data_IF_253283856522
#
_entry.id   IF_253283856522
#
_cell.length_a   1.000
_cell.length_b   1.000
_cell.length_c   1.000
_cell.angle_alpha   90.00
_cell.angle_beta   90.00
_cell.angle_gamma   90.00
#
_symmetry.space_group_name_H-M   'P 1'
#
loop_
_entity.id
_entity.type
_entity.pdbx_description
1 polymer ?
#
# COMPACT_ATOMS: atom_id res chain seq x y z
N UNK A 1 6.13 -2.82 14.16
CA UNK A 1 7.05 -4.42 13.12
C UNK A 1 5.70 -4.04 11.35
N UNK A 2 6.57 -3.57 11.02
CA UNK A 2 5.59 -3.27 9.42
C UNK A 2 5.43 -4.86 8.74
N UNK A 3 4.25 -4.87 8.32
CA UNK A 3 3.43 -6.04 7.70
C UNK A 3 3.15 -5.76 5.87
N UNK A 4 3.64 -6.78 5.16
CA UNK A 4 4.02 -6.54 3.77
C UNK A 4 2.85 -7.91 3.56
N UNK A 5 1.77 -8.02 2.47
CA UNK A 5 0.65 -9.09 1.77
C UNK A 5 1.56 -9.02 0.49
N UNK A 6 1.85 -10.35 0.45
CA UNK A 6 2.71 -10.68 -0.77
C UNK A 6 1.90 -11.57 -2.10
N UNK A 7 1.64 -11.64 -3.09
CA UNK A 7 0.31 -11.93 -3.94
C UNK A 7 0.90 -12.37 -4.93
N UNK A 8 0.99 -13.45 -5.27
CA UNK A 8 1.65 -14.54 -6.23
C UNK A 8 0.77 -15.96 -6.53
N UNK A 9 0.77 -16.18 -7.42
CA UNK A 9 0.20 -17.63 -7.90
C UNK A 9 1.23 -18.70 -7.59
N UNK A 10 2.07 -18.40 -8.13
CA UNK A 10 3.36 -19.16 -7.85
C UNK A 10 4.00 -19.35 -6.46
N UNK A 11 3.45 -20.58 -5.87
CA UNK A 11 3.72 -20.99 -4.31
C UNK A 11 5.33 -20.46 -3.96
N UNK A 12 5.92 -21.13 -5.20
CA UNK A 12 7.67 -20.95 -4.66
C UNK A 12 7.96 -19.42 -4.25
N UNK A 13 7.02 -18.48 -5.31
CA UNK A 13 7.52 -17.62 -5.04
C UNK A 13 6.87 -16.34 -4.14
N UNK A 14 5.99 -16.82 -3.60
CA UNK A 14 5.48 -16.82 -2.29
C UNK A 14 6.28 -17.32 -0.93
N UNK A 15 6.56 -18.44 -1.10
CA UNK A 15 7.33 -19.12 0.08
C UNK A 15 8.97 -18.68 -0.11
N UNK A 16 9.65 -17.96 -1.04
CA UNK A 16 11.13 -17.43 -1.31
C UNK A 16 10.44 -15.93 -0.76
N UNK A 17 9.47 -15.08 -0.81
CA UNK A 17 9.34 -14.04 -0.76
C UNK A 17 9.59 -14.17 0.76
N UNK A 18 8.27 -14.30 1.27
CA UNK A 18 7.80 -14.52 2.90
C UNK A 18 9.05 -15.29 4.05
N UNK A 19 10.09 -16.25 3.45
CA UNK A 19 11.26 -16.59 3.97
C UNK A 19 12.08 -15.34 4.34
N UNK A 20 12.30 -14.73 2.90
CA UNK A 20 13.13 -13.53 2.95
C UNK A 20 13.05 -12.68 3.90
N UNK A 21 11.42 -11.64 3.74
CA UNK A 21 11.10 -10.93 4.50
C UNK A 21 11.13 -11.13 5.83
N UNK A 22 10.92 -11.98 6.66
CA UNK A 22 10.41 -12.60 7.70
C UNK A 22 11.84 -12.49 7.95
N UNK A 23 13.41 -12.82 7.82
CA UNK A 23 14.73 -12.93 8.61
C UNK A 23 14.70 -11.80 7.94
N UNK A 24 14.21 -10.79 8.03
CA UNK A 24 14.47 -9.07 7.87
C UNK A 24 13.79 -8.47 9.10
N UNK A 25 12.58 -9.51 9.51
CA UNK A 25 12.09 -8.20 10.72
C UNK A 25 10.41 -8.23 10.44
N UNK A 26 10.25 -8.68 9.19
CA UNK A 26 8.71 -8.17 8.27
C UNK A 26 7.37 -9.05 9.15
N UNK A 27 6.22 -9.03 9.42
CA UNK A 27 5.15 -9.74 9.61
C UNK A 27 4.77 -9.61 8.06
N UNK A 28 4.07 -11.25 7.56
CA UNK A 28 3.89 -11.53 6.07
C UNK A 28 2.38 -12.07 5.88
N UNK A 29 1.73 -11.77 5.26
CA UNK A 29 0.46 -12.13 4.68
C UNK A 29 0.62 -12.27 3.50
N UNK A 30 -0.15 -13.44 2.84
CA UNK A 30 0.03 -13.67 1.97
C UNK A 30 -1.18 -14.12 1.22
N UNK A 31 -1.30 -14.14 -0.21
CA UNK A 31 -2.42 -14.35 -1.42
C UNK A 31 -2.12 -15.40 -2.51
N UNK A 32 -2.78 -16.21 -2.42
CA UNK A 32 -2.27 -17.30 -4.15
C UNK A 32 -2.91 -16.86 -5.05
N UNK A 33 -4.22 -15.82 -5.08
CA UNK A 33 -4.74 -15.23 -6.04
C UNK A 33 -5.50 -13.88 -5.57
N UNK A 34 -6.26 -12.89 -6.90
CA UNK A 34 -7.23 -11.94 -6.56
C UNK A 34 -8.06 -12.15 -5.85
N UNK A 35 -8.78 -13.12 -5.31
CA UNK A 35 -9.68 -13.17 -4.73
C UNK A 35 -9.40 -13.46 -2.93
N UNK A 36 -8.17 -13.60 -2.86
CA UNK A 36 -7.54 -13.84 -1.50
C UNK A 36 -6.68 -12.48 -0.84
N UNK A 37 -6.56 -11.87 -1.75
CA UNK A 37 -6.31 -10.51 -1.42
C UNK A 37 -7.44 -9.78 -0.89
N UNK A 38 -8.77 -9.67 -1.63
CA UNK A 38 -9.74 -9.06 -0.97
C UNK A 38 -10.01 -9.72 0.78
N UNK A 39 -9.64 -10.48 1.04
CA UNK A 39 -9.49 -11.18 2.14
C UNK A 39 -8.28 -10.35 3.14
N UNK A 40 -6.92 -10.57 2.96
CA UNK A 40 -6.42 -10.44 3.38
C UNK A 40 -6.06 -8.70 3.87
N UNK A 41 -6.67 -8.27 2.53
CA UNK A 41 -6.55 -6.91 2.98
C UNK A 41 -7.29 -5.68 4.16
N UNK A 42 -7.98 -6.55 4.86
CA UNK A 42 -8.82 -6.41 5.96
C UNK A 42 -8.06 -6.54 7.38
N UNK A 43 -6.76 -6.87 7.01
CA UNK A 43 -5.60 -7.07 7.90
C UNK A 43 -4.43 -6.00 7.90
N UNK A 44 -4.88 -4.80 6.92
CA UNK A 44 -4.20 -3.66 6.87
C UNK A 44 -2.91 -3.50 6.33
N UNK A 45 -2.27 -3.88 6.01
CA UNK A 45 -1.09 -5.02 5.43
C UNK A 45 -0.31 -2.91 5.08
N UNK A 46 0.61 -2.36 5.66
CA UNK A 46 1.79 -1.72 5.42
C UNK A 46 2.07 -1.02 3.76
N UNK A 47 2.58 -2.44 3.32
CA UNK A 47 2.53 -2.45 1.86
C UNK A 47 2.27 -3.84 1.27
N UNK A 48 1.87 -3.70 -0.02
CA UNK A 48 1.29 -4.91 -1.33
C UNK A 48 2.32 -5.13 -2.01
N UNK A 49 3.20 -6.41 -1.93
CA UNK A 49 3.81 -6.88 -3.28
C UNK A 49 2.59 -7.81 -4.02
N UNK A 50 2.06 -7.42 -5.62
CA UNK A 50 0.97 -7.83 -6.10
C UNK A 50 2.04 -8.43 -7.76
N UNK A 51 1.51 -9.48 -7.90
CA UNK A 51 1.75 -10.04 -9.14
C UNK A 51 0.75 -9.93 -10.55
N UNK A 52 0.97 -9.22 -11.40
CA UNK A 52 -0.15 -8.66 -12.40
C UNK A 52 -0.36 -10.24 -12.71
N UNK A 53 0.42 -11.30 -13.29
CA UNK A 53 -0.35 -12.64 -14.03
C UNK A 53 -0.57 -13.41 -13.25
N UNK A 54 -1.81 -13.17 -12.38
CA UNK A 54 -2.77 -14.08 -11.76
C UNK A 54 -3.74 -14.93 -12.34
N UNK A 55 -4.61 -15.52 -11.76
CA UNK A 55 -5.10 -16.73 -11.96
C UNK A 55 -6.84 -15.47 -11.27
N UNK A 56 -7.93 -15.40 -12.61
CA UNK A 56 -9.02 -14.86 -11.90
C UNK A 56 -8.73 -13.18 -12.52
N UNK A 57 -9.53 -12.56 -11.37
CA UNK A 57 -9.19 -10.92 -11.92
C UNK A 57 -7.89 -10.53 -11.61
N UNK A 58 -7.03 -9.98 -12.75
CA UNK A 58 -5.58 -9.89 -12.83
C UNK A 58 -5.08 -9.09 -12.03
N UNK A 59 -3.50 -8.72 -11.26
CA UNK A 59 -2.88 -7.83 -10.47
C UNK A 59 -4.18 -6.04 -11.05
N UNK A 60 -3.75 -6.14 -11.65
CA UNK A 60 -4.25 -4.56 -12.84
C UNK A 60 -5.89 -4.10 -11.74
N UNK A 61 -6.65 -5.31 -12.10
CA UNK A 61 -7.67 -5.18 -11.80
C UNK A 61 -8.01 -5.34 -10.30
N UNK A 62 -7.30 -6.28 -9.95
CA UNK A 62 -7.33 -5.86 -8.05
C UNK A 62 -7.33 -4.72 -7.24
N UNK A 63 -5.65 -4.52 -8.83
CA UNK A 63 -5.43 -2.80 -7.37
C UNK A 63 -6.49 -1.86 -8.09
N UNK A 64 -7.04 -1.68 -8.97
CA UNK A 64 -7.78 -0.80 -8.93
C UNK A 64 -9.34 -0.92 -8.20
N UNK A 65 -9.76 -2.02 -7.79
CA UNK A 65 -10.62 -2.46 -6.58
C UNK A 65 -10.00 -1.94 -5.27
N UNK A 66 -9.11 -2.63 -5.33
CA UNK A 66 -8.56 -1.93 -3.63
C UNK A 66 -8.09 -0.72 -3.06
N UNK A 67 -7.64 -0.09 -4.03
CA UNK A 67 -7.47 0.94 -3.70
C UNK A 67 -8.03 2.50 -3.18
N UNK A 68 -9.64 2.25 -3.48
CA UNK A 68 -10.28 2.68 -2.82
C UNK A 68 -10.02 2.33 -1.24
N UNK A 69 -9.77 1.40 -1.29
CA UNK A 69 -9.69 0.83 0.47
C UNK A 69 -8.55 0.75 1.18
N UNK A 70 -7.24 0.90 0.92
CA UNK A 70 -6.16 0.50 1.11
C UNK A 70 -5.61 1.76 0.71
N UNK A 71 -4.42 2.90 1.41
CA UNK A 71 -3.92 3.92 1.19
C UNK A 71 -2.25 3.16 1.30
N UNK A 72 -2.02 2.35 1.64
CA UNK A 72 -0.47 1.97 1.54
C UNK A 72 -0.10 1.42 0.30
N UNK A 73 1.48 1.80 0.17
CA UNK A 73 1.54 1.51 -1.29
C UNK A 73 1.90 -0.27 -2.30
N UNK A 74 1.39 -0.08 -3.36
CA UNK A 74 1.15 -1.08 -4.14
C UNK A 74 2.36 -1.17 -5.26
N UNK A 75 3.43 -2.12 -5.07
CA UNK A 75 4.14 -2.70 -5.99
C UNK A 75 3.84 -3.70 -6.71
N UNK A 76 4.01 -3.59 -8.15
CA UNK A 76 3.32 -4.68 -9.28
C UNK A 76 4.60 -5.62 -9.47
N UNK A 77 4.51 -6.89 -9.10
CA UNK A 77 5.45 -7.65 -9.86
C UNK A 77 5.17 -8.31 -11.08
N UNK A 78 6.05 -8.60 -11.84
CA UNK A 78 5.37 -8.62 -13.57
C UNK A 78 6.83 -9.40 -14.09
N UNK A 79 6.51 -10.30 -15.19
CA UNK A 79 7.38 -10.80 -16.33
C UNK A 79 6.74 -9.94 -17.39
N UNK A 80 5.42 -8.79 -17.35
CA UNK A 80 5.22 -7.83 -18.46
C UNK A 80 6.48 -6.69 -18.43
N UNK A 81 6.98 -6.73 -19.63
CA UNK A 81 7.72 -5.44 -19.75
C UNK A 81 7.54 -4.53 -20.55
N UNK A 82 6.41 -4.26 -21.30
CA UNK A 82 5.79 -3.36 -22.32
C UNK A 82 5.37 -1.86 -21.56
N UNK A 83 5.49 -0.86 -22.19
CA UNK A 83 5.17 0.28 -21.62
C UNK A 83 3.87 0.42 -21.27
N UNK A 84 3.20 0.19 -22.09
CA UNK A 84 1.68 0.35 -22.07
C UNK A 84 1.11 -0.44 -20.75
N UNK A 85 1.62 -1.93 -19.96
CA UNK A 85 1.22 -2.55 -19.06
C UNK A 85 1.85 -1.61 -17.85
N UNK A 86 2.72 -0.93 -17.75
CA UNK A 86 3.17 -0.43 -17.03
C UNK A 86 2.48 1.14 -16.59
N UNK A 87 1.89 1.39 -17.60
CA UNK A 87 1.39 3.08 -17.51
C UNK A 87 -0.10 2.77 -17.55
N UNK A 88 -0.51 1.24 -17.44
CA UNK A 88 -2.16 0.71 -17.14
C UNK A 88 -1.76 0.79 -15.78
N UNK A 89 -0.76 0.01 -14.79
CA UNK A 89 -0.63 -0.03 -13.76
C UNK A 89 -0.30 1.06 -12.81
N UNK A 90 0.00 2.28 -13.42
CA UNK A 90 -0.29 3.18 -12.31
C UNK A 90 -0.97 4.10 -12.74
N UNK A 91 -2.00 3.67 -13.69
CA UNK A 91 -3.37 4.46 -14.20
C UNK A 91 -3.94 3.57 -12.66
N UNK A 92 -4.03 2.85 -12.62
CA UNK A 92 -4.65 1.56 -11.66
C UNK A 92 -4.55 2.41 -10.44
N UNK A 93 -3.41 2.67 -9.99
CA UNK A 93 -3.29 3.20 -8.49
C UNK A 93 -1.77 2.54 -7.79
N UNK A 94 -0.83 1.69 -8.90
CA UNK A 94 0.06 1.17 -8.75
C UNK A 94 1.62 2.32 -8.07
N UNK A 95 2.20 2.13 -7.16
CA UNK A 95 3.56 2.90 -6.66
C UNK A 95 4.43 2.66 -7.23
N UNK A 96 4.55 1.63 -7.90
CA UNK A 96 6.15 1.55 -8.28
C UNK A 96 5.79 -0.49 -8.91
N UNK A 97 6.81 -0.89 -9.83
CA UNK A 97 6.73 -1.64 -10.92
C UNK A 97 8.39 -2.44 -10.97
N UNK A 98 8.20 -3.56 -10.94
CA UNK A 98 9.51 -4.07 -10.38
C UNK A 98 8.96 -5.96 -11.57
N UNK A 99 10.19 -5.76 -12.66
CA UNK A 99 9.92 -6.74 -13.49
C UNK A 99 10.69 -8.31 -13.07
N UNK A 100 10.31 -9.58 -13.12
CA UNK A 100 10.69 -10.66 -12.79
C UNK A 100 11.60 -10.70 -14.14
N UNK A 101 12.76 -11.58 -14.06
CA UNK A 101 13.36 -12.03 -12.26
C UNK A 101 13.69 -10.71 -12.14
N UNK A 102 13.81 -10.69 -10.66
CA UNK A 102 14.30 -9.66 -9.58
C UNK A 102 15.34 -10.08 -8.87
N UNK A 103 16.08 -9.41 -7.81
CA UNK A 103 16.37 -9.67 -6.49
C UNK A 103 16.00 -9.63 -5.67
N UNK A 104 15.56 -10.52 -4.73
CA UNK A 104 15.62 -9.91 -3.10
C UNK A 104 15.44 -8.82 -2.54
N UNK A 105 16.79 -8.89 -2.59
CA UNK A 105 17.64 -7.34 -2.10
C UNK A 105 17.16 -6.18 -2.85
N UNK A 106 17.25 -5.97 -4.20
CA UNK A 106 16.16 -4.82 -4.84
C UNK A 106 15.27 -5.01 -4.82
N UNK A 107 14.18 -6.08 -4.25
CA UNK A 107 12.80 -5.92 -3.94
C UNK A 107 12.40 -5.17 -2.71
N UNK A 108 12.99 -5.61 -1.91
CA UNK A 108 13.12 -5.12 -0.16
C UNK A 108 13.88 -3.65 -0.33
N UNK A 109 14.96 -3.21 -1.10
CA UNK A 109 15.33 -1.70 -1.11
C UNK A 109 13.94 -1.17 -1.48
N UNK A 110 13.42 -1.12 -1.94
CA UNK A 110 11.99 -0.63 -2.75
C UNK A 110 10.73 -0.58 -1.86
N UNK A 111 10.84 -1.53 -0.70
CA UNK A 111 9.99 -1.83 -0.23
C UNK A 111 10.59 -0.81 1.34
N UNK A 112 10.98 -0.82 1.54
CA UNK A 112 11.93 0.12 2.59
C UNK A 112 12.58 1.49 2.13
N UNK A 113 12.14 2.06 1.00
CA UNK A 113 12.18 3.24 0.12
C UNK A 113 10.38 3.59 0.67
N UNK A 114 9.46 2.80 0.26
CA UNK A 114 8.06 3.42 0.19
C UNK A 114 7.58 3.32 1.62
N UNK A 115 7.64 2.05 2.55
CA UNK A 115 7.84 2.14 4.06
C UNK A 115 7.95 3.66 4.67
N UNK A 116 9.62 3.88 4.62
CA UNK A 116 10.37 4.89 4.52
C UNK A 116 9.26 6.53 4.28
N UNK A 117 9.22 6.67 3.01
CA UNK A 117 8.31 7.60 2.68
C UNK A 117 7.14 8.18 3.21
N UNK A 118 6.27 6.59 3.68
CA UNK A 118 4.90 6.60 4.16
C UNK A 118 5.15 7.30 5.58
N UNK A 119 6.48 6.68 6.54
CA UNK A 119 6.62 6.89 7.74
C UNK A 119 7.18 8.39 7.92
N UNK A 120 7.62 9.14 6.94
CA UNK A 120 7.98 10.56 6.81
C UNK A 120 6.30 10.99 6.69
N UNK A 121 5.95 10.83 5.49
CA UNK A 121 4.46 11.96 5.78
C UNK A 121 3.96 12.08 6.91
N UNK A 122 3.52 11.05 7.63
CA UNK A 122 3.02 10.36 8.95
C UNK A 122 3.44 11.28 10.13
N UNK A 123 5.00 11.69 9.79
CA UNK A 123 5.79 12.48 10.76
C UNK A 123 5.69 14.04 11.03
N UNK A 124 4.96 14.54 9.80
CA UNK A 124 5.30 15.87 9.41
C UNK A 124 3.69 16.32 8.89
N UNK A 125 2.38 15.30 9.82
CA UNK A 125 1.18 15.35 9.26
C UNK A 125 0.51 16.39 10.01
N UNK A 126 0.38 16.61 10.92
CA UNK A 126 -0.35 17.37 12.05
C UNK A 126 -0.33 18.93 11.98
N UNK A 127 -1.59 19.22 11.75
CA UNK A 127 -1.45 20.92 11.53
C UNK A 127 -2.51 21.07 12.42
N UNK A 128 -2.19 22.18 13.17
CA UNK A 128 -3.23 22.56 14.35
C UNK A 128 -3.58 23.68 13.29
N UNK A 129 -4.88 23.62 13.28
CA UNK A 129 -6.03 24.37 12.65
C UNK A 129 -6.30 25.54 13.25
N UNK A 130 -6.48 25.27 14.79
CA UNK A 130 -7.13 26.86 15.96
C UNK A 130 -6.76 25.78 17.12
N UNK A 131 -6.79 26.58 18.25
CA UNK A 131 -6.04 26.23 19.41
C UNK A 131 -7.26 25.00 19.91
N UNK A 132 -8.44 24.24 19.93
CA UNK A 132 -8.80 23.28 19.92
C UNK A 132 -8.59 22.21 18.64
N UNK A 133 -8.57 22.60 17.74
CA UNK A 133 -8.31 21.66 16.09
C UNK A 133 -7.07 21.19 15.65
N UNK A 134 -6.90 20.14 15.63
CA UNK A 134 -5.29 19.22 15.16
C UNK A 134 -6.05 18.63 14.09
N UNK A 135 -5.70 18.66 12.99
CA UNK A 135 -5.75 17.10 11.66
C UNK A 135 -4.56 16.80 11.74
N UNK A 136 -4.79 15.24 11.71
CA UNK A 136 -3.85 14.36 11.68
C UNK A 136 -3.82 14.09 10.53
N UNK A 137 -3.16 14.17 9.57
CA UNK A 137 -3.12 13.63 7.99
C UNK A 137 -2.72 11.83 7.60
N UNK A 138 -1.76 11.92 8.94
CA UNK A 138 -1.52 10.27 8.96
C UNK A 138 -2.28 9.39 9.42
N UNK A 139 -3.40 9.78 10.37
CA UNK A 139 -4.18 8.96 11.41
C UNK A 139 -5.45 9.17 10.17
N UNK A 140 -5.74 10.00 9.45
CA UNK A 140 -6.87 10.68 8.96
C UNK A 140 -7.55 11.04 10.00
N UNK A 141 -7.56 12.03 11.11
CA UNK A 141 -8.17 11.91 12.43
C UNK A 141 -8.01 13.41 12.47
N UNK A 142 -8.92 14.00 13.06
CA UNK A 142 -9.22 15.09 13.96
C UNK A 142 -9.85 15.04 15.02
N UNK A 143 -8.44 16.09 15.72
CA UNK A 143 -8.93 16.41 17.38
C UNK A 143 -9.47 17.55 17.89
N UNK A 144 -10.70 17.42 18.36
CA UNK A 144 -11.32 18.68 19.08
C UNK A 144 -11.12 18.45 20.58
N UNK A 145 -10.33 19.14 21.09
CA UNK A 145 -10.00 19.03 22.06
C UNK A 145 -9.62 17.40 22.51
N UNK A 146 -9.67 16.95 23.64
CA UNK A 146 -10.33 15.75 24.04
C UNK A 146 -10.15 14.54 22.78
N UNK A 147 -11.49 15.03 22.36
CA UNK A 147 -12.13 13.79 21.09
C UNK A 147 -11.17 13.81 19.85
N UNK A 148 -10.99 12.77 19.31
CA UNK A 148 -10.51 12.09 18.49
C UNK A 148 -11.30 11.58 17.44
N UNK A 149 -11.62 11.72 16.24
CA UNK A 149 -12.71 11.43 15.15
C UNK A 149 -11.66 10.88 14.53
N UNK A 150 -11.54 9.12 13.84
CA UNK A 150 -11.00 9.42 12.52
C UNK A 150 -12.27 9.15 11.77
N UNK A 151 -11.88 9.39 10.79
CA UNK A 151 -12.77 9.61 9.15
C UNK A 151 -12.20 8.90 7.79
N UNK A 152 -13.31 8.16 7.44
CA UNK A 152 -13.29 7.30 6.43
C UNK A 152 -12.29 8.37 5.62
N UNK A 153 -11.65 7.65 4.44
CA UNK A 153 -10.77 8.12 3.16
C UNK A 153 -11.10 9.19 2.38
N UNK A 154 -12.66 9.12 2.03
CA UNK A 154 -13.22 10.13 1.40
C UNK A 154 -13.63 11.73 1.37
N UNK A 155 -14.25 11.11 2.99
CA UNK A 155 -14.58 12.36 3.95
C UNK A 155 -13.43 12.66 4.15
N UNK A 156 -12.51 12.20 5.05
CA UNK A 156 -10.65 12.85 4.99
C UNK A 156 -10.40 13.91 3.98
N UNK A 157 -10.48 13.47 2.66
CA UNK A 157 -9.82 13.91 1.42
C UNK A 157 -10.51 15.14 1.07
N UNK A 158 -11.92 15.18 1.81
CA UNK A 158 -12.37 16.39 1.67
C UNK A 158 -12.29 17.42 2.49
N UNK A 159 -11.76 16.80 4.22
CA UNK A 159 -11.22 18.04 5.28
C UNK A 159 -9.65 18.64 4.71
N UNK A 160 -8.90 17.56 4.17
CA UNK A 160 -7.45 17.97 3.32
C UNK A 160 -7.22 18.63 2.48
N UNK A 161 -8.54 18.78 1.47
CA UNK A 161 -8.80 19.49 0.11
C UNK A 161 -8.68 21.14 1.23
N UNK A 162 -10.52 21.16 1.72
CA UNK A 162 -10.43 22.67 2.43
C UNK A 162 -9.64 23.15 3.58
N UNK A 163 -8.63 22.37 3.85
CA UNK A 163 -7.86 22.51 4.99
C UNK A 163 -6.26 23.35 4.16
N UNK A 164 -6.11 22.82 2.66
CA UNK A 164 -5.34 23.67 2.08
C UNK A 164 -5.59 24.86 1.27
N UNK A 165 -6.88 25.12 1.43
CA UNK A 165 -7.11 26.41 0.49
C UNK A 165 -7.52 27.57 1.64
N UNK A 166 -7.05 28.00 2.19
CA UNK A 166 -6.70 28.73 2.81
C UNK A 166 -6.37 30.25 2.23
#
# INVERSE_FOLDING_TARGET
MNSILICDDEKDILDMLSMFFRSRGYRIMTAGSGQEVFEQIEKQPDIILLDINMPGPDGIDVCRRIRNIVSCPIIFLTARVDEADKINGFAAGGDDYVVKPFSPAELEARVSAHLRRESRARTGSKIRFSDDLIIDYSERSIAAGDNVIKLPRKEFDIVALLSQNR
#
